data_IF_350627716003
#
_entry.id   IF_350627716003
#
_cell.length_a   1.000
_cell.length_b   1.000
_cell.length_c   1.000
_cell.angle_alpha   90.00
_cell.angle_beta   90.00
_cell.angle_gamma   90.00
#
_symmetry.space_group_name_H-M   'P 1'
#
loop_
_entity.id
_entity.type
_entity.pdbx_description
1 polymer ?
#
# COMPACT_ATOMS: atom_id res chain seq x y z
N UNK A 1 -4.05 -8.40 -1.77
CA UNK A 1 -3.26 -8.39 -3.15
C UNK A 1 -2.31 -9.54 -3.74
N UNK A 2 -1.26 -9.57 -2.55
CA UNK A 2 -0.04 -10.75 -3.22
C UNK A 2 -1.09 -12.53 -2.52
N UNK A 3 -1.70 -12.38 -1.90
CA UNK A 3 -1.85 -13.59 -1.46
C UNK A 3 -2.95 -13.98 -2.19
N UNK A 4 -3.69 -13.10 -3.26
CA UNK A 4 -4.78 -13.46 -4.36
C UNK A 4 -4.06 -14.13 -5.53
N UNK A 5 -2.53 -13.37 -5.58
CA UNK A 5 -1.87 -13.88 -7.22
C UNK A 5 -1.14 -15.19 -6.61
N UNK A 6 -1.09 -15.15 -5.18
CA UNK A 6 -0.26 -16.62 -5.01
C UNK A 6 -1.52 -17.90 -5.46
N UNK A 7 -2.73 -17.74 -4.62
CA UNK A 7 -4.16 -18.80 -5.05
C UNK A 7 -3.95 -18.97 -6.20
N UNK A 8 -3.81 -17.79 -6.98
CA UNK A 8 -4.27 -17.98 -8.69
C UNK A 8 -3.24 -18.79 -8.98
N UNK A 9 -1.99 -18.96 -8.67
CA UNK A 9 -1.17 -19.23 -9.04
C UNK A 9 -1.08 -20.54 -8.94
N UNK A 10 -1.03 -20.99 -8.26
CA UNK A 10 -1.13 -22.58 -7.56
C UNK A 10 -2.33 -23.20 -8.21
N UNK A 11 -3.42 -22.30 -8.25
CA UNK A 11 -4.85 -23.33 -8.79
C UNK A 11 -4.64 -23.36 -10.63
N UNK A 12 -3.43 -22.45 -11.31
CA UNK A 12 -2.95 -22.88 -12.80
C UNK A 12 -2.49 -23.91 -12.68
N UNK A 13 -1.19 -23.92 -11.76
CA UNK A 13 -0.38 -24.90 -11.39
C UNK A 13 -1.36 -26.50 -11.29
N UNK A 14 -2.68 -26.27 -10.47
CA UNK A 14 -3.04 -27.54 -10.11
C UNK A 14 -3.96 -28.07 -11.20
N UNK A 15 -4.26 -27.16 -12.29
CA UNK A 15 -4.74 -27.63 -13.82
C UNK A 15 -3.77 -27.77 -14.88
N UNK A 16 -2.46 -27.18 -14.54
CA UNK A 16 -1.41 -27.83 -15.15
C UNK A 16 -0.86 -29.56 -14.98
N UNK A 17 -1.20 -29.55 -13.73
CA UNK A 17 -1.17 -31.27 -13.19
C UNK A 17 -2.57 -31.96 -13.60
N UNK A 18 -3.53 -31.59 -13.83
CA UNK A 18 -4.32 -32.62 -14.25
C UNK A 18 -4.47 -33.23 -15.69
N UNK A 19 -3.22 -32.23 -16.73
CA UNK A 19 -3.30 -32.53 -18.00
C UNK A 19 -2.14 -33.70 -18.00
N UNK A 20 -1.27 -33.96 -17.12
CA UNK A 20 -0.68 -34.81 -16.79
C UNK A 20 -1.46 -36.77 -16.47
N UNK A 21 -1.14 -37.73 -17.02
CA UNK A 21 -1.47 -38.88 -16.86
C UNK A 21 -1.72 -39.23 -15.61
N UNK A 22 -2.62 -39.45 -14.69
CA UNK A 22 -3.00 -39.74 -13.30
C UNK A 22 -2.93 -41.15 -13.20
N UNK A 23 -1.70 -42.06 -13.07
CA UNK A 23 -2.10 -43.22 -12.92
C UNK A 23 -2.36 -43.69 -11.74
N UNK A 24 -3.35 -44.64 -12.20
CA UNK A 24 -4.26 -45.26 -10.51
C UNK A 24 -4.20 -46.83 -10.54
N UNK A 25 -3.21 -47.34 -8.97
CA UNK A 25 -3.08 -48.51 -8.93
C UNK A 25 -4.31 -49.04 -7.96
N UNK A 26 -4.83 -49.95 -8.49
CA UNK A 26 -6.17 -50.74 -7.75
C UNK A 26 -5.36 -52.31 -7.34
N UNK A 27 -5.28 -52.15 -5.78
CA UNK A 27 -5.03 -53.75 -4.88
C UNK A 27 -6.32 -54.33 -4.67
N UNK A 28 -6.53 -55.70 -4.67
CA UNK A 28 -7.94 -55.92 -4.29
C UNK A 28 -7.87 -57.83 -4.18
N UNK A 29 -9.04 -58.20 -3.53
CA UNK A 29 -8.77 -59.84 -2.85
C UNK A 29 -10.47 -60.12 -3.72
N UNK A 30 -10.44 -60.93 -4.44
CA UNK A 30 -12.07 -61.82 -5.10
C UNK A 30 -11.59 -63.06 -4.99
N UNK A 31 -13.15 -63.10 -3.92
CA UNK A 31 -13.45 -64.46 -4.16
C UNK A 31 -14.31 -65.19 -4.95
N UNK A 32 -13.88 -66.09 -5.48
CA UNK A 32 -14.40 -66.70 -6.49
C UNK A 32 -15.03 -67.95 -5.80
N UNK A 33 -16.38 -68.58 -6.75
CA UNK A 33 -17.07 -69.72 -6.02
C UNK A 33 -17.39 -70.07 -7.54
N UNK A 34 -16.95 -70.99 -7.91
CA UNK A 34 -17.56 -72.02 -9.05
C UNK A 34 -18.93 -72.98 -8.61
N UNK A 35 -19.41 -72.71 -9.77
CA UNK A 35 -20.66 -73.71 -9.55
C UNK A 35 -20.25 -75.17 -9.03
N UNK A 36 -20.25 -76.47 -8.37
CA UNK A 36 -20.05 -77.85 -8.49
C UNK A 36 -18.86 -78.10 -8.10
N UNK A 37 -18.30 -77.00 -7.40
CA UNK A 37 -16.56 -77.56 -6.42
C UNK A 37 -16.51 -76.52 -5.01
N UNK A 38 -16.72 -77.56 -4.11
CA UNK A 38 -16.34 -76.92 -2.42
C UNK A 38 -15.01 -76.67 -2.40
N UNK A 39 -14.64 -75.77 -3.22
CA UNK A 39 -13.60 -75.11 -2.98
C UNK A 39 -13.84 -73.39 -3.08
N UNK A 40 -13.10 -72.65 -1.95
CA UNK A 40 -13.32 -71.35 -1.97
C UNK A 40 -11.32 -70.84 -2.33
N UNK A 41 -11.79 -69.99 -3.55
CA UNK A 41 -10.69 -69.72 -3.76
C UNK A 41 -10.47 -68.15 -3.82
N UNK A 42 -9.37 -67.55 -3.37
CA UNK A 42 -9.47 -66.22 -2.80
C UNK A 42 -8.20 -65.49 -3.74
N UNK A 43 -8.17 -64.99 -4.60
CA UNK A 43 -6.73 -64.25 -5.64
C UNK A 43 -7.15 -62.74 -5.78
N UNK A 44 -5.68 -62.57 -5.32
CA UNK A 44 -5.02 -61.01 -5.17
C UNK A 44 -4.66 -60.76 -6.45
N UNK A 45 -5.59 -59.32 -6.88
CA UNK A 45 -5.57 -58.64 -8.23
C UNK A 45 -4.71 -57.33 -7.82
N UNK A 46 -3.87 -57.18 -8.54
CA UNK A 46 -3.25 -55.67 -8.97
C UNK A 46 -3.86 -55.25 -10.54
N UNK A 47 -4.10 -53.97 -10.46
CA UNK A 47 -4.47 -53.61 -11.85
C UNK A 47 -3.89 -51.97 -11.60
N UNK A 48 -3.81 -51.59 -12.85
CA UNK A 48 -2.57 -49.98 -13.65
C UNK A 48 -3.48 -49.71 -14.28
N UNK A 49 -4.45 -48.46 -13.90
CA UNK A 49 -5.06 -47.91 -14.82
C UNK A 49 -4.50 -46.30 -15.42
N UNK A 50 -3.98 -46.06 -16.40
CA UNK A 50 -3.36 -45.14 -17.18
C UNK A 50 -4.45 -44.35 -18.30
N UNK A 51 -5.01 -43.05 -17.36
CA UNK A 51 -6.20 -42.87 -18.54
C UNK A 51 -5.57 -41.55 -19.24
N UNK A 52 -5.33 -41.77 -20.38
CA UNK A 52 -4.85 -41.01 -22.08
C UNK A 52 -6.29 -39.68 -22.39
N UNK A 53 -6.09 -38.48 -22.17
CA UNK A 53 -6.91 -37.96 -22.53
C UNK A 53 -6.34 -36.97 -23.88
N UNK A 54 -7.12 -37.24 -25.01
CA UNK A 54 -6.65 -37.34 -26.42
C UNK A 54 -7.41 -36.49 -27.22
N UNK A 55 -8.61 -35.67 -26.07
CA UNK A 55 -9.19 -33.80 -26.54
C UNK A 55 -8.99 -33.21 -25.71
N UNK A 56 -7.93 -32.34 -25.23
CA UNK A 56 -7.75 -31.34 -23.97
C UNK A 56 -9.10 -29.84 -24.06
N UNK A 57 -9.69 -30.36 -24.09
CA UNK A 57 -10.84 -29.20 -23.41
C UNK A 57 -10.52 -28.15 -22.17
N UNK A 58 -9.50 -28.25 -21.44
CA UNK A 58 -8.31 -27.63 -20.51
C UNK A 58 -7.73 -26.48 -20.80
N UNK A 59 -7.70 -26.15 -22.41
CA UNK A 59 -6.66 -25.33 -22.84
C UNK A 59 -7.74 -24.37 -23.08
N UNK A 60 -8.47 -24.12 -23.15
CA UNK A 60 -9.53 -22.45 -22.85
C UNK A 60 -9.40 -22.16 -21.36
N UNK A 61 -9.57 -22.99 -20.27
CA UNK A 61 -9.96 -22.49 -18.95
C UNK A 61 -7.89 -21.88 -19.00
N UNK A 62 -7.12 -22.56 -19.42
CA UNK A 62 -5.87 -22.45 -19.10
C UNK A 62 -5.76 -20.81 -19.67
N UNK A 63 -6.21 -20.91 -21.16
CA UNK A 63 -5.89 -19.41 -21.64
C UNK A 63 -7.13 -17.98 -20.65
N UNK A 64 -7.98 -18.42 -20.44
CA UNK A 64 -8.76 -17.77 -19.48
C UNK A 64 -8.23 -17.61 -17.91
N UNK A 65 -7.10 -18.68 -17.17
CA UNK A 65 -6.37 -18.18 -16.03
C UNK A 65 -5.37 -17.40 -16.50
N UNK A 66 -4.65 -17.48 -18.07
CA UNK A 66 -3.37 -16.74 -17.66
C UNK A 66 -4.01 -15.31 -18.81
N UNK A 67 -4.71 -15.34 -18.94
CA UNK A 67 -5.39 -13.44 -19.22
C UNK A 67 -5.97 -12.98 -18.09
N UNK A 68 -6.38 -13.71 -16.77
CA UNK A 68 -6.55 -12.95 -15.13
C UNK A 68 -5.54 -13.17 -14.51
N UNK A 69 -4.28 -13.74 -15.20
CA UNK A 69 -3.27 -13.56 -14.27
C UNK A 69 -2.27 -12.24 -14.49
N UNK A 70 -2.14 -12.09 -15.94
CA UNK A 70 -1.47 -11.14 -16.85
C UNK A 70 -2.52 -9.58 -16.23
N UNK A 71 -3.78 -9.44 -16.13
CA UNK A 71 -4.63 -8.71 -15.86
C UNK A 71 -4.59 -8.11 -14.13
N UNK A 72 -3.90 -9.10 -13.06
CA UNK A 72 -3.71 -9.27 -11.89
C UNK A 72 -2.87 -8.55 -11.78
N UNK A 73 -1.27 -8.96 -12.35
CA UNK A 73 -0.27 -8.58 -12.86
C UNK A 73 -0.44 -6.86 -13.06
N UNK A 74 -0.86 -6.64 -14.38
CA UNK A 74 -1.22 -5.06 -14.91
C UNK A 74 -1.60 -4.26 -13.40
N UNK A 75 -3.00 -4.83 -12.75
CA UNK A 75 -3.53 -3.94 -11.90
C UNK A 75 -2.29 -3.86 -10.88
N UNK A 76 -1.55 -4.94 -10.23
CA UNK A 76 -0.32 -4.49 -9.35
C UNK A 76 0.63 -3.34 -9.62
N UNK A 77 0.95 -3.61 -10.76
CA UNK A 77 1.94 -2.75 -11.71
C UNK A 77 1.34 -1.06 -11.58
N UNK A 78 0.14 -1.07 -11.79
CA UNK A 78 -0.69 0.23 -12.10
C UNK A 78 -0.90 0.91 -10.55
N UNK A 79 -1.49 -0.24 -9.07
CA UNK A 79 -1.20 0.47 -8.33
C UNK A 79 0.27 1.01 -7.51
N UNK A 80 1.25 -0.08 -8.04
CA UNK A 80 2.66 0.32 -7.54
C UNK A 80 3.16 1.85 -8.00
N UNK A 81 2.77 1.80 -9.73
CA UNK A 81 2.81 3.60 -9.91
C UNK A 81 2.16 4.07 -9.50
N UNK A 82 0.82 4.18 -9.35
CA UNK A 82 0.20 5.00 -8.61
C UNK A 82 0.64 5.55 -7.18
N UNK A 83 0.54 4.73 -6.15
CA UNK A 83 1.72 4.63 -5.23
C UNK A 83 2.97 5.61 -4.93
N UNK A 84 3.96 5.21 -6.02
CA UNK A 84 5.17 5.85 -6.28
C UNK A 84 4.80 7.48 -6.93
N UNK A 85 3.61 7.42 -8.23
CA UNK A 85 3.35 9.33 -8.84
C UNK A 85 3.12 9.96 -7.36
N UNK A 86 1.86 9.35 -6.35
CA UNK A 86 1.36 9.76 -5.48
C UNK A 86 3.35 10.15 -4.45
N UNK A 87 3.36 9.24 -3.95
CA UNK A 87 4.59 9.57 -2.96
C UNK A 87 5.19 10.99 -3.61
N UNK A 88 6.28 10.77 -5.31
CA UNK A 88 6.79 12.02 -5.74
C UNK A 88 6.07 13.32 -5.65
N UNK A 89 4.31 13.45 -5.69
CA UNK A 89 3.67 14.20 -5.75
C UNK A 89 3.96 15.41 -4.29
N UNK A 90 3.99 14.24 -3.27
CA UNK A 90 3.94 14.63 -2.12
C UNK A 90 5.26 15.08 -1.45
N UNK A 91 6.40 14.58 -2.42
CA UNK A 91 7.34 15.49 -2.02
C UNK A 91 8.06 16.68 -2.37
N UNK A 92 7.17 16.81 -3.74
CA UNK A 92 7.61 17.78 -4.80
C UNK A 92 6.73 19.41 -3.82
N UNK A 93 5.21 18.86 -3.52
CA UNK A 93 4.78 20.02 -2.49
C UNK A 93 5.61 20.27 -1.04
N UNK A 94 6.15 19.33 -0.58
CA UNK A 94 6.94 19.61 0.44
C UNK A 94 8.00 20.31 0.08
N UNK A 95 8.69 20.24 -1.10
CA UNK A 95 9.92 20.87 -2.08
C UNK A 95 9.05 22.66 -2.03
N UNK A 96 8.20 22.58 -2.68
CA UNK A 96 7.84 23.75 -2.71
C UNK A 96 7.11 24.70 -1.40
N UNK A 97 6.87 24.17 -0.33
CA UNK A 97 6.22 24.77 0.67
C UNK A 97 7.39 25.13 1.51
N UNK A 98 8.70 24.23 1.31
CA UNK A 98 9.96 24.63 1.96
C UNK A 98 10.77 26.05 1.39
N UNK A 99 10.30 25.82 -0.13
CA UNK A 99 10.94 27.28 -1.01
C UNK A 99 10.16 28.19 -0.44
N UNK A 100 9.02 28.26 -0.89
CA UNK A 100 8.19 29.51 0.17
C UNK A 100 8.50 29.60 1.25
N UNK A 101 8.87 29.16 2.06
CA UNK A 101 8.99 29.35 3.46
C UNK A 101 10.15 30.07 3.47
N UNK A 102 11.44 29.45 3.00
CA UNK A 102 12.99 30.20 2.95
C UNK A 102 12.48 31.72 1.81
N UNK A 103 12.28 31.56 0.84
CA UNK A 103 12.04 33.66 0.42
C UNK A 103 10.90 34.37 1.44
N UNK A 104 9.90 33.90 2.38
CA UNK A 104 9.38 34.54 3.21
C UNK A 104 10.40 34.93 4.45
N UNK A 105 11.11 34.02 4.78
CA UNK A 105 11.87 34.34 5.95
C UNK A 105 13.22 35.11 5.40
N UNK A 106 13.74 35.14 4.57
CA UNK A 106 15.02 35.85 3.84
C UNK A 106 14.63 37.23 3.39
N UNK A 107 13.65 37.05 2.73
CA UNK A 107 13.29 38.13 1.88
C UNK A 107 11.94 38.85 2.41
N UNK A 108 10.79 38.79 2.26
CA UNK A 108 9.67 39.06 2.33
C UNK A 108 9.44 39.64 4.35
N UNK A 109 9.73 39.07 4.84
CA UNK A 109 9.76 39.32 6.69
C UNK A 109 10.74 40.24 6.35
N UNK A 110 11.72 40.66 6.34
CA UNK A 110 13.12 41.53 6.80
C UNK A 110 12.61 42.71 6.13
N UNK A 111 12.33 42.64 4.47
CA UNK A 111 12.00 43.69 3.63
C UNK A 111 10.70 44.33 4.08
N UNK A 112 9.72 43.91 4.51
CA UNK A 112 8.44 44.35 5.68
C UNK A 112 8.88 45.05 7.08
N UNK A 113 9.95 44.71 7.65
CA UNK A 113 10.77 45.46 8.72
C UNK A 113 10.96 46.52 8.36
N UNK A 114 11.83 46.14 7.46
CA UNK A 114 12.45 47.82 7.12
C UNK A 114 11.37 49.01 5.87
N UNK A 115 10.21 48.41 5.74
CA UNK A 115 9.78 48.99 5.39
C UNK A 115 8.63 49.83 6.12
N UNK A 116 8.30 49.35 7.62
CA UNK A 116 7.82 49.55 8.90
C UNK A 116 8.60 50.55 9.58
N UNK A 117 9.84 50.18 9.74
CA UNK A 117 10.82 51.28 10.31
C UNK A 117 11.20 52.13 9.58
N UNK A 118 11.33 52.45 8.50
CA UNK A 118 11.10 53.73 7.25
C UNK A 118 10.11 54.70 7.62
N UNK A 119 8.40 53.66 7.88
CA UNK A 119 7.61 54.58 7.74
C UNK A 119 7.71 55.14 9.07
N UNK A 120 8.08 54.38 10.39
CA UNK A 120 8.11 55.47 11.55
C UNK A 120 9.13 56.40 11.72
N UNK A 121 10.05 56.47 10.88
CA UNK A 121 11.13 57.57 10.59
C UNK A 121 10.17 58.52 10.14
N UNK A 122 10.01 58.39 9.26
CA UNK A 122 8.43 59.04 8.04
C UNK A 122 7.51 59.75 8.52
N UNK A 123 6.90 59.51 9.57
CA UNK A 123 6.42 59.90 10.67
C UNK A 123 6.43 60.58 11.69
N UNK A 124 7.44 60.45 11.85
CA UNK A 124 8.39 61.52 13.29
C UNK A 124 8.70 62.51 12.10
N UNK A 125 9.00 62.51 11.56
CA UNK A 125 9.59 63.32 10.50
C UNK A 125 8.24 64.29 9.46
N UNK A 126 6.99 63.54 10.01
CA UNK A 126 5.49 64.38 9.16
C UNK A 126 5.28 63.81 8.26
N UNK A 127 5.93 62.89 7.41
CA UNK A 127 5.75 62.65 5.77
C UNK A 127 4.51 61.41 5.72
N UNK A 128 4.26 60.89 7.12
CA UNK A 128 3.74 59.86 6.76
C UNK A 128 2.32 59.99 7.84
N UNK A 129 1.13 59.36 7.55
CA UNK A 129 0.38 59.23 9.04
C UNK A 129 -0.03 58.33 9.90
N UNK A 130 -0.24 58.58 11.08
CA UNK A 130 -0.01 57.25 12.01
C UNK A 130 -1.08 55.94 11.27
N UNK A 131 -2.02 56.15 10.60
CA UNK A 131 -2.98 55.25 9.86
C UNK A 131 -1.67 54.67 8.85
N UNK A 132 -0.17 55.07 7.63
CA UNK A 132 -0.08 54.48 7.16
C UNK A 132 0.65 53.40 8.26
N UNK A 133 1.99 53.95 8.93
CA UNK A 133 2.60 53.30 10.00
C UNK A 133 1.59 51.68 10.43
N UNK A 134 0.49 52.34 11.01
CA UNK A 134 -0.73 50.80 11.46
C UNK A 134 -0.69 50.14 9.94
N UNK A 135 -0.76 50.68 9.07
CA UNK A 135 -0.76 49.74 8.01
C UNK A 135 -0.09 48.29 7.76
N UNK A 136 1.65 49.34 7.67
CA UNK A 136 2.45 48.19 7.42
C UNK A 136 3.25 47.70 8.46
N UNK A 137 2.37 47.91 9.71
CA UNK A 137 2.17 47.05 10.59
C UNK A 137 1.62 45.55 10.49
N UNK A 138 0.78 46.04 10.64
CA UNK A 138 -0.40 45.03 10.50
C UNK A 138 -0.13 44.07 8.99
N UNK A 139 0.72 45.00 7.74
CA UNK A 139 1.46 44.11 6.64
C UNK A 139 2.00 42.91 7.15
N UNK A 140 2.89 43.61 8.37
CA UNK A 140 4.05 42.70 9.07
C UNK A 140 3.65 41.52 9.35
N UNK A 141 2.95 41.74 10.53
CA UNK A 141 1.76 40.38 11.45
C UNK A 141 1.19 39.44 10.59
N UNK A 142 0.54 39.88 9.58
CA UNK A 142 -0.42 38.91 8.53
C UNK A 142 1.02 38.13 7.74
N UNK A 143 1.86 38.74 7.41
CA UNK A 143 3.14 38.07 6.77
C UNK A 143 3.65 36.78 7.97
N UNK A 144 4.34 37.21 9.04
CA UNK A 144 4.25 36.71 9.93
C UNK A 144 3.27 35.21 10.51
N UNK A 145 2.09 35.44 10.39
CA UNK A 145 1.19 34.71 10.39
C UNK A 145 1.03 33.35 9.31
N UNK A 146 1.25 34.29 7.91
CA UNK A 146 1.52 33.46 6.53
C UNK A 146 2.66 32.38 6.79
N UNK A 147 3.72 32.80 7.63
CA UNK A 147 4.78 31.92 7.67
C UNK A 147 4.91 30.50 8.56
N UNK A 148 4.13 31.24 9.77
CA UNK A 148 3.34 29.78 10.60
C UNK A 148 2.19 29.02 9.99
N UNK A 149 1.74 29.63 9.02
CA UNK A 149 0.84 28.47 8.48
C UNK A 149 1.45 27.49 7.65
N UNK A 150 2.20 28.13 6.47
CA UNK A 150 2.87 27.15 5.96
C UNK A 150 4.23 26.51 6.44
N UNK A 151 4.87 26.77 7.63
CA UNK A 151 5.78 25.58 8.46
C UNK A 151 4.40 24.48 8.82
N UNK A 152 3.19 24.96 9.52
CA UNK A 152 2.23 23.97 10.46
C UNK A 152 2.43 22.82 8.55
N UNK A 153 2.00 23.45 7.69
CA UNK A 153 1.59 23.04 6.18
C UNK A 153 2.58 21.82 5.78
N UNK A 154 3.69 22.33 6.37
CA UNK A 154 5.26 21.51 5.63
C UNK A 154 5.20 20.35 6.55
N UNK A 155 5.23 21.02 7.97
CA UNK A 155 5.10 19.31 9.01
C UNK A 155 4.21 18.65 8.82
N UNK A 156 2.38 18.90 8.70
CA UNK A 156 1.48 18.15 8.34
C UNK A 156 2.00 17.10 6.65
N UNK A 157 2.70 17.78 5.57
CA UNK A 157 2.64 17.08 4.08
C UNK A 157 3.99 15.81 4.38
N UNK A 158 4.81 16.34 5.77
CA UNK A 158 5.74 15.56 6.03
C UNK A 158 5.44 14.26 7.02
N UNK A 159 4.70 14.51 7.63
CA UNK A 159 3.59 13.57 8.18
C UNK A 159 3.14 12.30 7.51
N UNK A 160 2.24 13.22 6.55
CA UNK A 160 1.23 12.11 5.68
C UNK A 160 2.79 11.58 4.54
N UNK A 161 3.38 12.10 4.50
CA UNK A 161 4.94 11.34 3.30
C UNK A 161 4.99 10.27 4.33
N UNK A 162 5.34 10.15 5.60
CA UNK A 162 6.10 9.38 6.28
C UNK A 162 5.24 7.75 7.00
N UNK A 163 3.94 8.51 7.39
CA UNK A 163 2.45 7.53 7.53
C UNK A 163 2.77 6.56 6.20
N UNK A 164 2.57 7.56 4.80
CA UNK A 164 2.41 6.81 3.76
C UNK A 164 3.92 5.79 3.06
N UNK A 165 4.40 5.83 3.73
CA UNK A 165 6.30 4.98 3.32
C UNK A 165 5.90 3.53 4.57
N UNK A 166 5.10 3.97 5.82
CA UNK A 166 5.06 3.33 6.85
C UNK A 166 4.19 1.94 6.10
N UNK A 167 3.44 2.63 5.52
CA UNK A 167 2.12 1.92 5.41
C UNK A 167 0.66 2.12 6.57
N UNK A 168 1.08 2.95 7.07
CA UNK A 168 -0.03 3.80 8.74
C UNK A 168 -0.91 4.69 7.45
N UNK A 169 -2.14 4.82 7.88
CA UNK A 169 -3.11 5.62 7.99
C UNK A 169 -2.94 7.41 8.55
N UNK A 170 -3.05 8.49 7.35
CA UNK A 170 -2.28 9.33 8.04
C UNK A 170 -3.49 10.42 9.08
N UNK A 171 -4.75 9.97 8.91
CA UNK A 171 -5.50 10.25 9.81
C UNK A 171 -5.38 10.00 11.30
N UNK A 172 -4.46 8.64 11.35
CA UNK A 172 -4.27 8.37 12.79
C UNK A 172 -2.64 9.01 13.11
N UNK A 173 -2.15 9.67 12.83
CA UNK A 173 -0.65 10.23 13.50
C UNK A 173 -1.26 12.01 12.91
N UNK A 174 -2.19 12.65 12.92
CA UNK A 174 -2.53 13.79 12.79
C UNK A 174 -3.49 14.19 13.73
N UNK A 175 -4.31 13.23 14.55
CA UNK A 175 -5.00 13.42 15.82
C UNK A 175 -4.04 13.86 16.71
N UNK A 176 -5.03 14.30 17.85
CA UNK A 176 -4.40 14.39 19.02
C UNK A 176 -3.75 13.58 19.98
N UNK A 177 -4.28 12.23 19.73
CA UNK A 177 -4.23 11.15 20.41
C UNK A 177 -3.54 10.08 19.51
N UNK A 178 -2.68 10.58 18.59
CA UNK A 178 -2.47 10.15 17.55
C UNK A 178 -0.62 9.14 18.64
N UNK A 179 -0.13 9.39 19.38
CA UNK A 179 0.68 8.42 19.66
C UNK A 179 0.08 7.66 21.06
N UNK A 180 -1.53 7.64 21.17
CA UNK A 180 -1.64 6.50 22.11
C UNK A 180 -2.37 5.29 20.81
N UNK A 181 -2.96 5.93 19.56
CA UNK A 181 -3.33 4.74 18.99
C UNK A 181 -2.16 4.41 17.78
N UNK A 182 -1.20 5.01 18.00
CA UNK A 182 0.31 4.35 17.38
C UNK A 182 0.69 3.10 18.04
N UNK A 183 0.71 3.74 19.86
CA UNK A 183 0.79 2.16 20.92
C UNK A 183 0.27 1.36 20.47
N UNK A 184 -1.33 1.18 20.29
CA UNK A 184 -1.99 0.34 19.82
C UNK A 184 -1.81 -0.55 18.61
N UNK A 185 -1.68 -0.34 17.86
CA UNK A 185 -1.34 -0.52 16.53
C UNK A 185 -0.39 -1.24 16.74
N UNK A 186 1.01 -0.61 17.02
CA UNK A 186 2.15 -1.50 17.39
C UNK A 186 1.98 -2.64 18.33
N UNK A 187 1.22 -2.59 19.59
CA UNK A 187 0.62 -3.91 20.17
C UNK A 187 -0.07 -4.54 19.33
N UNK A 188 -1.14 -4.49 18.61
CA UNK A 188 -1.39 -5.56 18.07
C UNK A 188 -0.53 -6.27 16.53
N UNK A 189 0.18 -5.20 16.14
CA UNK A 189 1.22 -5.85 14.92
C UNK A 189 2.40 -7.12 15.85
N UNK A 190 3.03 -6.65 16.73
CA UNK A 190 3.70 -7.51 17.54
C UNK A 190 3.40 -8.69 18.15
N UNK A 191 1.85 -8.54 18.49
CA UNK A 191 1.43 -9.58 18.76
C UNK A 191 0.57 -10.65 17.55
N UNK A 192 0.20 -10.25 16.88
CA UNK A 192 0.33 -10.98 15.24
C UNK A 192 1.06 -11.76 14.53
N UNK A 193 2.49 -10.83 14.92
CA UNK A 193 3.37 -11.63 14.86
C UNK A 193 3.99 -12.34 15.72
N UNK A 194 4.01 -12.76 16.67
CA UNK A 194 4.36 -13.47 17.91
C UNK A 194 3.04 -14.82 17.78
N UNK A 195 2.08 -14.48 17.19
CA UNK A 195 1.12 -15.80 17.13
C UNK A 195 0.93 -16.54 15.72
N UNK A 196 1.88 -15.90 14.78
CA UNK A 196 2.47 -16.88 13.75
C UNK A 196 3.20 -18.02 13.76
N UNK A 197 3.86 -17.97 15.11
CA UNK A 197 5.23 -18.74 14.93
C UNK A 197 4.70 -20.17 15.93
N UNK A 198 3.24 -20.28 15.76
CA UNK A 198 3.08 -21.19 17.17
C UNK A 198 1.91 -22.32 16.73
N UNK A 199 1.50 -22.44 16.01
CA UNK A 199 0.62 -23.65 15.74
C UNK A 199 0.41 -24.68 13.84
N UNK A 200 0.94 -25.66 13.98
CA UNK A 200 1.01 -26.39 13.02
C UNK A 200 1.57 -26.41 12.45
#
# INVERSE_FOLDING_TARGET
>A
MQLQAEQQRLEIDYLKAQRRPNPTVTLGVVQSKQAGMSGRDNQIRAAVEIPLNLIDRQQYALQGYAAKQQLLDQQQRFYAQQNLNQLKRLQTELTGLNTQYQLMQKQQIPLSVEVLDKMLLGFQAGKFSITDVQQAALQLHEQQLKKNQLLKQAWQSTLQLEARTLGISPDTIMSADALEQLQYTLWQDTQSLNTGNGAN
#
